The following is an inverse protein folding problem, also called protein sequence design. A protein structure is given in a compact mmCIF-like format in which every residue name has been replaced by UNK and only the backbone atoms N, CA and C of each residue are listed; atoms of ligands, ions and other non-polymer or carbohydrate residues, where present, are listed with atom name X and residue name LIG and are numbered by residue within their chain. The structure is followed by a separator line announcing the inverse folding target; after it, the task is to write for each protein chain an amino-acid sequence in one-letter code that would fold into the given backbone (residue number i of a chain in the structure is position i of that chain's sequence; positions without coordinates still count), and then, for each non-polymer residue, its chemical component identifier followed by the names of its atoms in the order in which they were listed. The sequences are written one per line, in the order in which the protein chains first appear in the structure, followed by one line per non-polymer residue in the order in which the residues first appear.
data_IF_528268566450
#
_entry.id   IF_528268566450
#
_cell.length_a   1.000
_cell.length_b   1.000
_cell.length_c   1.000
_cell.angle_alpha   90.00
_cell.angle_beta   90.00
_cell.angle_gamma   90.00
#
_symmetry.space_group_name_H-M   'P 1'
#
loop_
_entity.id
_entity.type
_entity.pdbx_description
1 polymer ?
#
# COMPACT_ATOMS: atom_id res chain seq x y z
N UNK A 1 20.82 5.88 1.22
CA UNK A 1 19.59 6.53 1.45
C UNK A 1 19.02 6.31 2.59
N UNK A 2 18.29 6.97 3.58
CA UNK A 2 17.82 7.00 4.84
C UNK A 2 15.85 6.61 4.64
N UNK A 3 16.28 5.03 4.34
CA UNK A 3 14.65 4.92 4.22
C UNK A 3 13.65 5.49 5.33
N UNK A 4 13.89 6.00 6.48
CA UNK A 4 12.84 5.37 7.53
C UNK A 4 12.06 6.47 7.50
N UNK A 5 12.62 7.46 6.40
CA UNK A 5 11.24 8.76 6.42
C UNK A 5 10.20 8.45 5.40
N UNK A 6 9.90 6.92 4.74
CA UNK A 6 9.09 6.52 3.70
C UNK A 6 8.30 5.86 4.25
N UNK A 7 8.33 5.84 5.84
CA UNK A 7 7.33 4.33 6.29
C UNK A 7 6.51 5.62 7.17
N UNK A 8 4.95 5.31 7.31
CA UNK A 8 4.16 5.69 7.94
C UNK A 8 4.48 5.40 9.56
N UNK A 9 4.06 6.03 10.84
CA UNK A 9 4.27 5.79 12.20
C UNK A 9 3.47 4.14 12.37
N UNK A 10 4.13 4.01 13.03
CA UNK A 10 4.02 2.55 13.55
C UNK A 10 2.64 2.06 14.01
N UNK A 11 1.41 3.07 14.41
CA UNK A 11 0.32 2.51 14.77
C UNK A 11 -0.31 1.96 13.55
N UNK A 12 0.41 2.74 11.96
CA UNK A 12 0.08 2.02 10.72
C UNK A 12 0.21 0.77 10.69
N UNK A 13 0.69 -0.04 11.50
CA UNK A 13 1.21 -1.29 11.35
C UNK A 13 0.31 -2.05 12.01
N UNK A 14 -0.85 -1.94 12.74
CA UNK A 14 -1.87 -2.38 13.29
C UNK A 14 -3.19 -2.51 12.95
N UNK A 15 -3.16 -1.82 11.37
CA UNK A 15 -3.89 -1.90 10.65
C UNK A 15 -4.79 -3.36 10.57
N UNK A 16 -6.04 -3.55 10.27
CA UNK A 16 -6.47 -4.18 10.00
C UNK A 16 -6.69 -5.21 8.58
N UNK A 17 -6.53 -6.62 8.47
CA UNK A 17 -5.97 -6.97 6.92
C UNK A 17 -7.15 -8.02 6.77
N UNK A 18 -8.10 -7.76 7.29
CA UNK A 18 -9.56 -9.28 7.22
C UNK A 18 -9.93 -8.99 5.70
N UNK A 19 -10.13 -8.11 5.32
CA UNK A 19 -10.59 -7.77 3.94
C UNK A 19 -9.48 -8.38 2.95
N UNK A 20 -8.51 -8.90 3.28
CA UNK A 20 -6.92 -9.17 2.54
C UNK A 20 -6.65 -10.41 2.27
N UNK A 21 -7.29 -11.23 3.36
CA UNK A 21 -7.03 -12.27 3.71
C UNK A 21 -7.15 -14.06 2.67
N UNK A 22 -7.89 -13.44 1.29
CA UNK A 22 -7.78 -14.22 0.28
C UNK A 22 -6.91 -14.15 -0.50
N UNK A 23 -5.55 -13.26 -0.33
CA UNK A 23 -4.57 -13.38 -0.97
C UNK A 23 -2.91 -12.89 -0.25
N UNK A 24 -3.12 -13.10 0.84
CA UNK A 24 -2.39 -13.20 2.18
C UNK A 24 -1.71 -14.71 2.65
N UNK A 25 -0.74 -14.62 2.86
CA UNK A 25 -0.28 -15.14 3.85
C UNK A 25 -0.41 -15.88 5.07
N UNK A 26 -1.17 -17.31 5.54
CA UNK A 26 -1.29 -17.44 7.11
C UNK A 26 -0.83 -16.73 8.04
N UNK A 27 -1.71 -16.10 8.89
CA UNK A 27 -1.15 -15.69 10.46
C UNK A 27 -0.26 -14.51 9.98
N UNK A 28 -0.56 -13.38 9.03
CA UNK A 28 -0.23 -12.01 8.12
C UNK A 28 0.06 -11.06 9.48
N UNK A 29 1.48 -10.61 9.50
CA UNK A 29 1.36 -9.70 9.86
C UNK A 29 2.36 -8.56 9.91
N UNK A 30 1.84 -6.96 9.83
CA UNK A 30 2.44 -6.09 9.15
C UNK A 30 3.95 -5.73 10.12
N UNK A 31 4.53 -5.66 9.27
CA UNK A 31 6.07 -5.32 9.66
C UNK A 31 6.63 -3.80 9.33
N UNK A 32 6.09 -3.03 8.29
CA UNK A 32 5.88 -1.97 7.94
C UNK A 32 5.10 -1.62 7.09
N UNK A 33 4.44 -0.16 6.67
CA UNK A 33 3.63 0.36 5.86
C UNK A 33 3.93 1.40 5.23
N UNK A 34 4.73 1.01 4.29
CA UNK A 34 4.89 2.83 3.48
C UNK A 34 3.91 4.17 3.29
N UNK A 35 4.14 5.60 2.62
CA UNK A 35 3.26 6.22 2.96
C UNK A 35 2.56 6.45 2.26
N UNK A 36 2.34 5.49 1.02
CA UNK A 36 1.19 4.84 0.31
C UNK A 36 -0.04 4.35 1.19
N UNK A 37 0.21 3.73 1.86
CA UNK A 37 -0.44 2.76 2.76
C UNK A 37 -0.21 1.08 1.73
N UNK A 38 1.34 1.00 1.65
CA UNK A 38 1.35 -0.46 1.21
C UNK A 38 2.37 -1.28 2.14
N UNK A 39 1.31 -2.27 2.69
CA UNK A 39 2.23 -3.12 3.91
C UNK A 39 3.48 -4.28 3.27
N UNK A 40 4.15 -3.78 4.05
CA UNK A 40 5.45 -5.28 3.68
C UNK A 40 4.62 -6.56 4.91
N UNK A 41 4.44 -7.57 4.20
CA UNK A 41 3.45 -8.45 5.70
C UNK A 41 4.38 -9.60 5.46
N UNK A 42 4.61 -10.46 6.73
CA UNK A 42 5.00 -11.63 7.03
C UNK A 42 4.44 -12.72 7.56
N UNK A 43 4.09 -13.78 7.11
CA UNK A 43 3.29 -14.70 6.89
C UNK A 43 4.01 -15.91 8.11
N UNK A 44 3.29 -17.22 8.29
CA UNK A 44 3.88 -18.23 9.44
C UNK A 44 4.58 -19.20 8.35
N UNK A 45 4.54 -18.59 7.05
CA UNK A 45 5.85 -19.46 6.13
C UNK A 45 7.16 -18.34 6.27
N UNK A 46 7.33 -17.29 6.69
CA UNK A 46 8.63 -16.52 7.03
C UNK A 46 9.25 -15.60 5.94
N UNK A 47 8.01 -16.31 4.65
CA UNK A 47 8.25 -14.91 3.74
C UNK A 47 7.75 -13.69 3.88
N UNK A 48 8.32 -12.61 3.38
CA UNK A 48 7.95 -11.02 3.37
C UNK A 48 7.21 -10.84 2.17
N UNK A 49 5.71 -10.57 1.89
CA UNK A 49 4.91 -10.01 1.30
C UNK A 49 4.93 -8.37 0.98
N UNK A 50 4.77 -7.56 -0.65
CA UNK A 50 3.98 -6.37 -0.61
C UNK A 50 2.84 -6.63 -0.51
N UNK A 51 1.73 -6.15 0.12
CA UNK A 51 0.78 -5.68 -0.41
C UNK A 51 0.44 -4.50 -0.59
N UNK A 52 0.17 -4.47 -2.10
CA UNK A 52 -0.19 -3.15 -2.52
C UNK A 52 -1.98 -2.87 -2.74
N UNK A 53 -2.35 -1.75 -1.51
CA UNK A 53 -3.40 -1.76 -1.29
C UNK A 53 -4.53 -0.99 -2.18
N UNK A 54 -3.92 -0.18 -3.45
CA UNK A 54 -4.25 0.46 -4.40
C UNK A 54 -4.42 -0.40 -5.44
N UNK A 55 -3.79 -1.49 -5.78
CA UNK A 55 -2.96 -2.07 -6.71
C UNK A 55 -3.78 -3.54 -6.65
N UNK A 56 -4.34 -3.47 -5.29
CA UNK A 56 -5.50 -5.02 -5.04
C UNK A 56 -4.44 -6.63 -5.38
N UNK A 57 -2.97 -5.62 -5.28
CA UNK A 57 -2.48 -7.64 -5.49
C UNK A 57 -1.38 -7.43 -4.24
N UNK A 58 -0.68 -8.94 -3.95
CA UNK A 58 0.01 -9.01 -3.17
C UNK A 58 1.08 -10.43 -3.61
N UNK A 59 2.32 -9.05 -3.52
CA UNK A 59 3.27 -10.39 -4.44
C UNK A 59 4.27 -10.81 -3.14
N UNK A 60 5.72 -11.40 -3.02
CA UNK A 60 6.23 -11.92 -2.43
C UNK A 60 7.81 -11.24 -2.49
N UNK A 61 8.14 -10.98 -1.94
CA UNK A 61 9.39 -9.56 -1.79
C UNK A 61 10.93 -10.32 -1.49
N UNK A 62 10.76 -10.81 -0.54
CA UNK A 62 11.98 -11.80 0.24
C UNK A 62 11.66 -12.54 0.97
N UNK A 63 12.33 -13.59 1.10
CA UNK A 63 12.23 -14.87 1.64
C UNK A 63 12.64 -14.57 3.22
N UNK A 64 13.15 -13.60 3.81
CA UNK A 64 13.18 -13.39 5.25
C UNK A 64 12.65 -12.30 5.47
N UNK A 65 12.74 -12.01 6.58
CA UNK A 65 12.28 -10.28 7.48
C UNK A 65 14.60 -9.75 7.05
N UNK A 66 15.18 -10.71 7.35
CA UNK A 66 16.44 -9.95 7.15
C UNK A 66 16.53 -9.56 5.92
N UNK A 67 16.35 -10.82 4.61
CA UNK A 67 16.46 -10.00 3.24
C UNK A 67 15.40 -8.87 3.06
N UNK A 68 14.55 -8.56 3.38
CA UNK A 68 13.71 -7.90 3.20
C UNK A 68 14.26 -6.24 4.00
N UNK A 69 14.76 -6.18 4.69
CA UNK A 69 15.39 -5.38 5.61
C UNK A 69 16.81 -4.68 4.98
N UNK A 70 17.59 -5.49 4.56
CA UNK A 70 18.39 -5.63 3.57
C UNK A 70 18.03 -4.67 2.10
N UNK A 71 17.39 -5.53 1.15
CA UNK A 71 16.71 -4.87 0.34
C UNK A 71 16.01 -3.69 0.16
N UNK A 72 15.31 -3.21 1.00
CA UNK A 72 13.89 -1.99 1.32
C UNK A 72 15.18 -1.02 1.95
N UNK A 73 16.66 -0.77 2.31
CA UNK A 73 17.54 -0.02 2.66
C UNK A 73 17.68 0.99 1.90
N UNK A 74 18.01 0.75 0.41
CA UNK A 74 18.07 1.69 -0.69
C UNK A 74 17.31 1.65 -1.70
N UNK A 75 15.92 0.62 -1.77
CA UNK A 75 14.84 0.88 -1.83
C UNK A 75 15.22 0.68 -3.83
N UNK A 76 16.39 -0.29 -3.90
CA UNK A 76 16.38 -0.08 -5.38
C UNK A 76 15.03 -1.05 -6.50
N UNK A 77 13.98 -1.57 -5.65
CA UNK A 77 12.91 -2.52 -6.48
C UNK A 77 11.81 -1.58 -6.14
N UNK A 78 12.01 -0.37 -5.72
CA UNK A 78 10.81 0.72 -5.62
C UNK A 78 9.65 0.61 -4.77
N UNK A 79 9.89 -0.40 -3.46
CA UNK A 79 8.56 -0.76 -2.95
C UNK A 79 8.14 0.40 -2.14
N UNK A 80 8.81 1.31 -1.56
CA UNK A 80 8.40 2.59 -1.11
C UNK A 80 8.07 3.76 -1.81
N UNK A 81 8.04 3.86 -3.37
CA UNK A 81 7.71 4.26 -4.34
C UNK A 81 8.24 5.93 -3.71
N UNK A 82 9.64 5.75 -3.39
CA UNK A 82 10.71 6.88 -2.99
C UNK A 82 10.42 8.37 -3.71
N UNK A 83 10.81 8.36 -5.11
CA UNK A 83 10.67 9.19 -6.27
C UNK A 83 9.20 10.08 -5.88
N UNK A 84 8.32 9.39 -6.10
CA UNK A 84 6.41 9.49 -5.90
C UNK A 84 6.38 10.27 -4.72
N UNK A 85 6.68 9.95 -3.33
CA UNK A 85 6.97 10.43 -2.31
C UNK A 85 7.83 11.87 -2.34
N UNK A 86 8.41 11.87 -2.76
CA UNK A 86 9.66 13.43 -2.94
C UNK A 86 8.98 14.04 -3.96
N UNK A 87 8.40 13.76 -4.89
CA UNK A 87 7.53 15.06 -5.85
C UNK A 87 6.13 14.99 -5.51
N UNK A 88 5.38 13.88 -5.04
CA UNK A 88 4.02 14.88 -3.59
C UNK A 88 4.37 15.90 -2.78
N UNK A 89 5.48 16.04 -1.99
CA UNK A 89 5.86 16.72 -0.98
C UNK A 89 6.19 17.93 -1.81
N UNK A 90 7.28 17.79 -2.87
CA UNK A 90 7.45 18.87 -3.56
C UNK A 90 6.69 19.73 -4.33
N UNK A 91 5.47 18.66 -4.56
CA UNK A 91 4.29 19.46 -4.80
C UNK A 91 3.55 20.53 -4.05
N UNK A 92 3.72 20.47 -2.75
CA UNK A 92 3.01 20.89 -1.13
C UNK A 92 1.93 20.03 -0.54
N UNK A 93 2.01 18.63 -0.75
CA UNK A 93 1.52 17.39 -0.53
C UNK A 93 2.11 17.15 1.04
N UNK A 94 2.37 17.69 2.14
CA UNK A 94 2.99 17.05 3.53
C UNK A 94 1.62 16.57 4.06
N UNK A 95 2.46 15.59 4.89
CA UNK A 95 1.97 14.28 5.46
C UNK A 95 2.05 15.00 7.15
N UNK A 96 0.62 14.55 7.70
CA UNK A 96 0.57 15.16 9.34
C UNK A 96 0.36 13.25 9.74
N UNK A 97 0.33 12.99 11.13
CA UNK A 97 0.65 11.99 11.96
C UNK A 97 -0.93 11.91 11.95
N UNK A 98 -1.72 10.46 11.54
CA UNK A 98 -2.91 10.07 11.07
C UNK A 98 -2.80 10.20 9.48
N UNK A 99 -2.14 10.32 8.46
CA UNK A 99 -2.59 10.74 7.29
C UNK A 99 -1.67 9.80 6.51
N UNK A 100 -1.61 9.44 5.17
CA UNK A 100 -0.94 8.73 4.46
C UNK A 100 -1.24 9.46 2.65
N UNK A 101 -0.33 9.35 1.65
CA UNK A 101 -0.67 9.14 0.50
C UNK A 101 -1.83 8.14 -0.09
N UNK A 102 -2.80 9.38 -0.97
CA UNK A 102 -4.01 8.64 -1.39
C UNK A 102 -3.98 8.25 -2.95
N UNK A 103 -4.00 7.59 -3.48
CA UNK A 103 -4.68 7.98 -5.25
C UNK A 103 -5.99 8.28 -5.47
N UNK A 104 -6.27 8.99 -6.40
CA UNK A 104 -7.17 9.82 -6.70
C UNK A 104 -8.10 8.46 -7.48
N UNK A 105 -7.66 7.98 -8.39
CA UNK A 105 -7.60 7.28 -9.08
C UNK A 105 -6.92 6.04 -8.73
N UNK A 106 -7.42 4.56 -8.49
CA UNK A 106 -6.61 3.52 -7.82
C UNK A 106 -6.04 3.00 -8.83
N UNK A 107 -4.89 2.22 -8.53
CA UNK A 107 -4.00 1.90 -9.51
C UNK A 107 -4.29 0.67 -10.44
N UNK A 108 -5.52 -0.02 -9.81
CA UNK A 108 -6.29 -1.13 -10.00
C UNK A 108 -7.55 -0.47 -11.17
N UNK A 109 -7.57 0.57 -11.12
CA UNK A 109 -8.80 0.85 -12.01
C UNK A 109 -8.31 1.78 -13.10
N UNK A 110 -7.01 1.74 -13.16
CA UNK A 110 -6.52 2.50 -14.27
C UNK A 110 -5.69 3.69 -14.20
N UNK A 111 -5.35 3.82 -12.87
CA UNK A 111 -5.00 5.33 -12.18
C UNK A 111 -3.30 5.23 -12.36
N UNK A 112 -2.59 6.16 -12.51
CA UNK A 112 -1.60 6.66 -12.82
C UNK A 112 -0.43 7.15 -11.39
N UNK A 113 0.57 6.06 -11.36
CA UNK A 113 1.72 6.54 -10.24
C UNK A 113 2.21 8.22 -10.46
N UNK A 114 1.33 9.42 -10.36
CA UNK A 114 2.02 10.53 -10.79
C UNK A 114 1.32 11.60 -9.44
N UNK A 115 2.27 12.52 -8.72
CA UNK A 115 1.74 12.88 -7.91
C UNK A 115 0.50 13.96 -8.42
N UNK A 116 -0.06 14.36 -9.75
CA UNK A 116 -1.74 15.16 -9.55
C UNK A 116 -2.29 13.60 -9.28
N UNK A 117 -2.28 12.62 -9.66
CA UNK A 117 -3.30 11.37 -9.38
C UNK A 117 -2.94 11.21 -7.39
N UNK A 118 -2.53 11.65 -6.89
CA UNK A 118 -2.38 11.56 -5.45
C UNK A 118 -3.03 12.82 -4.24
N UNK A 119 -3.28 12.54 -3.30
CA UNK A 119 -3.75 13.92 -2.36
C UNK A 119 -3.80 12.75 -1.13
N UNK A 120 -3.69 13.65 0.20
CA UNK A 120 -3.69 13.44 1.49
C UNK A 120 -4.56 12.97 2.08
N UNK A 121 -4.68 11.67 2.85
CA UNK A 121 -5.79 11.15 3.53
C UNK A 121 -5.43 10.54 5.02
N UNK A 122 -6.64 10.28 5.57
CA UNK A 122 -6.37 9.83 6.90
C UNK A 122 -6.36 8.61 6.35
N UNK A 123 -5.23 7.82 7.04
CA UNK A 123 -4.76 6.69 6.67
C UNK A 123 -5.58 5.29 6.87
N UNK A 124 -6.83 5.43 7.96
CA UNK A 124 -7.45 4.65 8.54
C UNK A 124 -8.55 4.56 7.59
N UNK A 125 -9.53 5.96 7.33
CA UNK A 125 -10.36 5.58 5.96
C UNK A 125 -10.00 5.21 4.74
N UNK A 126 -8.79 5.73 4.63
CA UNK A 126 -8.08 5.04 3.11
C UNK A 126 -8.12 3.46 3.18
N UNK A 127 -7.29 2.47 4.07
CA UNK A 127 -7.22 1.51 4.59
C UNK A 127 -8.31 0.73 4.53
N UNK A 128 -9.54 1.40 4.70
CA UNK A 128 -11.40 0.76 4.99
C UNK A 128 -11.43 0.92 3.67
N UNK A 129 -11.62 1.87 2.77
CA UNK A 129 -11.94 2.07 1.45
C UNK A 129 -11.16 1.11 0.77
N UNK A 130 -9.76 0.66 0.26
CA UNK A 130 -8.86 0.04 -0.36
C UNK A 130 -9.71 -1.34 -0.01
N UNK A 131 -10.02 -2.03 1.38
CA UNK A 131 -10.42 -3.22 1.44
C UNK A 131 -12.10 -3.72 0.71
N UNK A 132 -12.48 -2.44 0.45
CA UNK A 132 -13.96 -2.05 0.17
C UNK A 132 -13.69 -2.24 -1.19
N UNK A 133 -12.56 -1.82 -2.20
CA UNK A 133 -12.07 -1.91 -3.74
C UNK A 133 -11.62 -3.39 -3.81
N UNK A 134 -11.24 -3.90 -2.89
CA UNK A 134 -10.81 -5.43 -3.20
C UNK A 134 -11.99 -6.48 -3.13
N UNK A 135 -12.51 -6.10 -2.43
CA UNK A 135 -13.36 -7.09 -1.99
C UNK A 135 -14.57 -7.05 -3.40
N UNK A 136 -14.78 -5.64 -4.22
CA UNK A 136 -15.78 -5.54 -5.52
C UNK A 136 -14.85 -5.85 -6.35
N UNK A 137 -13.03 -6.12 -6.46
CA UNK A 137 -12.57 -6.22 -8.19
C UNK A 137 -12.32 -7.61 -7.97
N UNK A 138 -12.02 -8.08 -6.53
CA UNK A 138 -11.13 -9.45 -6.53
C UNK A 138 -11.34 -10.58 -7.49
N UNK A 139 -12.41 -11.10 -8.35
CA UNK A 139 -13.37 -11.99 -8.54
C UNK A 139 -13.30 -11.55 -10.01
N UNK A 140 -13.26 -9.99 -10.39
CA UNK A 140 -13.29 -10.07 -11.73
C UNK A 140 -11.70 -10.37 -12.61
N UNK A 141 -12.31 -10.82 -13.44
CA UNK A 141 -11.50 -10.64 -14.83
C UNK A 141 -10.65 -10.05 -15.10
N UNK A 142 -9.13 -9.56 -15.59
CA UNK A 142 -8.50 -9.02 -16.53
C UNK A 142 -9.15 -7.81 -17.17
N UNK A 143 -9.33 -6.78 -17.77
CA UNK A 143 -10.09 -5.77 -18.42
C UNK A 143 -11.62 -5.86 -18.28
N UNK A 144 -12.15 -6.27 -17.05
CA UNK A 144 -13.61 -6.00 -17.16
C UNK A 144 -13.76 -4.60 -16.83
N UNK A 145 -14.82 -4.26 -17.25
CA UNK A 145 -15.85 -3.25 -17.45
C UNK A 145 -16.41 -3.16 -16.16
N UNK A 146 -15.98 -1.63 -15.31
CA UNK A 146 -16.53 -1.49 -13.99
C UNK A 146 -17.47 -0.39 -14.06
N UNK A 147 -18.28 0.23 -13.21
CA UNK A 147 -19.46 1.26 -13.32
C UNK A 147 -19.10 1.24 -11.70
N UNK A 148 -19.08 2.71 -10.98
CA UNK A 148 -18.87 3.33 -9.94
C UNK A 148 -20.06 4.15 -9.54
N UNK A 149 -20.52 3.82 -8.07
CA UNK A 149 -22.03 4.43 -7.70
C UNK A 149 -21.56 5.16 -6.46
N UNK A 150 -21.28 5.94 -6.02
CA UNK A 150 -21.47 6.69 -5.25
C UNK A 150 -22.79 6.88 -4.23
N UNK A 151 -22.73 6.36 -2.78
CA UNK A 151 -23.68 5.63 -1.96
C UNK A 151 -23.30 6.99 -0.68
N UNK A 152 -24.49 7.60 -0.34
CA UNK A 152 -24.44 8.14 0.77
C UNK A 152 -24.78 7.08 2.35
#
# INVERSE_FOLDING_TARGET
MDVNGYFLPRAADLADLGAWTSILPDQPRILRTNLFGDAFIVGADGYVHLLERAGCCAERVADSEEEFWHRVGNDDQGWLMTQLADDCHSSGLTLRDGQCYAFTVPPILGGEYIPQNVWVAPWDERFSVTGDLFAQVKDLPDGATVSFKVVD
#
